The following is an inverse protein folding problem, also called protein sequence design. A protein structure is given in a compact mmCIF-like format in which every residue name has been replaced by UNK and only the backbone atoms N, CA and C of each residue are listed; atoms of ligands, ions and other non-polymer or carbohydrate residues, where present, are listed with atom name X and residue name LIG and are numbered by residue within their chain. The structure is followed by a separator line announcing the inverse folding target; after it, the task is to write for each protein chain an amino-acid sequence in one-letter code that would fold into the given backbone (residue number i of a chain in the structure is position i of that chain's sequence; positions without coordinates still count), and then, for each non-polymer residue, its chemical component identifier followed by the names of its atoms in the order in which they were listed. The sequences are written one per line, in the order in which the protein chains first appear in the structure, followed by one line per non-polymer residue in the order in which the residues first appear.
data_IF_419475062980
#
_entry.id   IF_419475062980
#
_cell.length_a   1.000
_cell.length_b   1.000
_cell.length_c   1.000
_cell.angle_alpha   90.00
_cell.angle_beta   90.00
_cell.angle_gamma   90.00
#
_symmetry.space_group_name_H-M   'P 1'
#
loop_
_entity.id
_entity.type
_entity.pdbx_description
1 polymer ?
#
# COMPACT_ATOMS: atom_id res chain seq x y z
N UNK A 1 11.37 -6.98 -28.39
CA UNK A 1 12.27 -7.17 -27.70
C UNK A 1 13.24 -5.38 -27.18
N UNK A 2 13.20 -4.77 -28.15
CA UNK A 2 13.99 -3.63 -27.61
C UNK A 2 13.13 -2.63 -26.49
N UNK A 3 11.85 -2.36 -26.95
CA UNK A 3 10.96 -1.59 -26.36
C UNK A 3 10.71 -2.34 -25.34
N UNK A 4 10.30 -3.40 -25.30
CA UNK A 4 10.13 -4.46 -24.08
C UNK A 4 10.96 -3.92 -23.28
N UNK A 5 12.17 -4.35 -22.88
CA UNK A 5 13.20 -4.01 -22.05
C UNK A 5 13.32 -2.61 -21.39
N UNK A 6 13.01 -1.72 -22.55
CA UNK A 6 13.05 -0.16 -22.35
C UNK A 6 11.93 0.03 -21.22
N UNK A 7 11.00 -0.55 -21.65
CA UNK A 7 9.51 -0.87 -20.37
C UNK A 7 9.91 -1.14 -19.35
N UNK A 8 10.52 -2.51 -18.91
CA UNK A 8 11.07 -2.76 -17.62
C UNK A 8 12.04 -2.17 -17.27
N UNK A 9 12.83 -1.30 -17.61
CA UNK A 9 13.52 -0.35 -16.98
C UNK A 9 13.31 1.26 -16.93
N UNK A 10 12.40 1.58 -17.75
CA UNK A 10 11.57 2.35 -17.23
C UNK A 10 10.75 2.77 -16.57
N UNK A 11 9.75 1.67 -16.31
CA UNK A 11 8.45 1.78 -15.16
C UNK A 11 8.97 1.34 -13.73
N UNK A 12 10.30 0.94 -13.50
CA UNK A 12 10.72 0.91 -12.25
C UNK A 12 10.84 2.40 -11.81
N UNK A 13 11.42 3.86 -12.41
CA UNK A 13 11.90 4.41 -12.22
C UNK A 13 10.06 5.79 -12.10
N UNK A 14 9.08 5.25 -13.20
CA UNK A 14 8.26 5.58 -12.70
C UNK A 14 7.52 5.52 -11.60
N UNK A 15 7.60 4.30 -11.30
CA UNK A 15 6.65 3.78 -9.56
C UNK A 15 8.02 4.51 -8.51
N UNK A 16 8.62 4.99 -9.09
CA UNK A 16 9.66 5.50 -7.84
C UNK A 16 9.67 6.85 -8.00
N UNK A 17 8.69 7.81 -8.45
CA UNK A 17 8.78 9.05 -8.93
C UNK A 17 10.14 9.19 -9.31
N UNK A 18 10.90 9.36 -9.54
CA UNK A 18 12.31 9.21 -10.31
C UNK A 18 12.55 10.19 -11.07
N UNK A 19 10.96 9.47 -12.57
CA UNK A 19 10.81 10.53 -13.64
C UNK A 19 9.34 10.56 -13.64
N UNK A 20 8.60 11.27 -14.65
CA UNK A 20 7.59 11.06 -15.02
C UNK A 20 7.25 10.63 -16.24
N UNK A 21 5.81 10.19 -17.20
CA UNK A 21 5.45 9.84 -17.85
C UNK A 21 6.06 11.02 -19.03
N UNK A 22 5.74 12.10 -18.60
CA UNK A 22 6.16 13.78 -19.54
C UNK A 22 7.46 14.17 -19.66
N UNK A 23 8.52 13.29 -18.41
CA UNK A 23 9.98 13.39 -18.58
C UNK A 23 10.22 12.74 -19.93
N UNK A 24 9.55 11.25 -19.61
CA UNK A 24 9.65 9.71 -20.82
C UNK A 24 9.37 10.86 -22.34
N UNK A 25 8.36 11.34 -21.80
CA UNK A 25 7.71 12.05 -23.28
C UNK A 25 8.95 12.98 -23.93
N UNK A 26 9.30 13.97 -23.12
CA UNK A 26 10.19 14.78 -23.29
C UNK A 26 11.15 13.95 -24.20
N UNK A 27 12.16 13.08 -23.85
CA UNK A 27 12.90 12.16 -24.25
C UNK A 27 12.71 11.47 -25.49
N UNK A 28 11.98 11.22 -25.84
CA UNK A 28 11.26 10.46 -26.80
C UNK A 28 11.24 10.98 -28.38
N UNK A 29 11.65 12.16 -28.68
CA UNK A 29 10.92 13.05 -29.94
C UNK A 29 11.63 12.58 -30.80
N UNK A 30 12.70 11.84 -31.07
CA UNK A 30 13.61 10.79 -31.81
C UNK A 30 12.50 9.57 -32.17
N UNK A 31 12.31 9.19 -31.44
CA UNK A 31 11.51 7.92 -31.59
C UNK A 31 10.10 7.97 -32.08
N UNK A 32 9.54 9.28 -31.74
CA UNK A 32 8.14 10.01 -32.13
C UNK A 32 8.18 10.13 -33.48
N UNK A 33 9.35 10.85 -33.87
CA UNK A 33 9.37 11.19 -35.42
C UNK A 33 9.63 9.80 -36.09
N UNK A 34 10.37 9.01 -35.81
CA UNK A 34 10.66 7.45 -36.53
C UNK A 34 9.08 6.89 -36.30
N UNK A 35 8.07 7.18 -36.32
CA UNK A 35 6.89 6.57 -35.73
C UNK A 35 6.96 5.13 -34.95
N UNK A 36 7.35 5.43 -33.99
CA UNK A 36 8.13 3.82 -32.98
C UNK A 36 7.42 4.40 -31.49
N UNK A 37 6.56 6.13 -31.26
CA UNK A 37 6.05 6.05 -30.26
C UNK A 37 5.57 5.72 -29.63
N UNK A 38 4.54 4.32 -30.17
CA UNK A 38 3.34 4.03 -29.47
C UNK A 38 4.16 2.27 -29.46
N UNK A 39 4.93 1.81 -29.75
CA UNK A 39 5.81 0.74 -29.24
C UNK A 39 6.29 1.00 -27.78
N UNK A 40 7.13 1.92 -27.26
CA UNK A 40 7.32 2.32 -26.23
C UNK A 40 6.50 2.50 -25.20
N UNK A 41 5.64 3.43 -25.37
CA UNK A 41 4.17 3.78 -24.62
C UNK A 41 3.50 2.62 -24.65
N UNK A 42 3.14 1.67 -25.11
CA UNK A 42 3.15 0.23 -25.00
C UNK A 42 3.46 -1.08 -23.82
N UNK A 43 4.63 -0.48 -23.87
CA UNK A 43 5.66 -1.23 -23.62
C UNK A 43 6.05 -1.03 -21.80
N UNK A 44 6.21 0.59 -21.88
CA UNK A 44 5.86 0.86 -19.99
C UNK A 44 3.99 0.39 -19.64
N UNK A 45 3.01 0.68 -20.41
CA UNK A 45 1.56 0.93 -19.98
C UNK A 45 1.75 -0.76 -19.81
N UNK A 46 1.90 -1.55 -20.79
CA UNK A 46 2.01 -3.34 -20.32
C UNK A 46 2.96 -3.32 -18.91
N UNK A 47 3.88 -3.14 -18.90
CA UNK A 47 4.85 -2.92 -17.53
C UNK A 47 3.93 -2.77 -16.60
N UNK A 48 3.44 -1.27 -16.75
CA UNK A 48 3.14 -0.62 -15.16
C UNK A 48 1.44 -1.28 -14.76
N UNK A 49 1.01 -2.17 -15.37
CA UNK A 49 -0.32 -2.99 -15.33
C UNK A 49 -0.13 -4.52 -15.01
N UNK A 50 0.88 -4.76 -15.16
CA UNK A 50 1.50 -5.98 -14.74
C UNK A 50 2.46 -5.83 -13.46
N UNK A 51 2.74 -5.06 -13.25
CA UNK A 51 3.54 -4.91 -12.04
C UNK A 51 2.57 -3.73 -10.98
N UNK A 52 1.83 -3.06 -11.05
CA UNK A 52 1.04 -2.17 -10.31
C UNK A 52 -0.18 -2.49 -10.55
N UNK A 53 -0.93 -2.86 -11.40
CA UNK A 53 -2.56 -2.74 -11.74
C UNK A 53 -3.13 -1.71 -12.55
N UNK A 54 -4.17 -2.22 -13.23
CA UNK A 54 -5.25 -1.32 -13.73
C UNK A 54 -5.30 0.17 -13.74
N UNK A 55 -5.99 0.19 -12.16
CA UNK A 55 -6.31 1.46 -11.42
C UNK A 55 -4.90 2.54 -11.33
N UNK A 56 -3.98 1.58 -10.81
CA UNK A 56 -2.45 2.66 -10.87
C UNK A 56 -2.09 3.08 -11.98
N UNK A 57 -2.40 2.52 -13.35
CA UNK A 57 -1.33 2.74 -14.25
C UNK A 57 -2.41 3.92 -14.72
N UNK A 58 -4.00 3.83 -14.72
CA UNK A 58 -5.15 4.99 -15.31
C UNK A 58 -4.57 6.17 -14.47
N UNK A 59 -4.24 6.08 -13.09
CA UNK A 59 -3.98 7.24 -12.23
C UNK A 59 -2.53 8.32 -12.68
N UNK A 60 -1.41 7.32 -12.98
CA UNK A 60 -0.57 7.98 -13.50
C UNK A 60 -0.67 8.29 -15.29
N UNK A 61 -1.12 7.48 -15.95
CA UNK A 61 -1.51 8.01 -17.04
C UNK A 61 -2.44 9.48 -17.25
N UNK A 62 -3.57 9.62 -16.36
CA UNK A 62 -4.15 10.78 -15.97
C UNK A 62 -3.27 11.99 -15.74
N UNK A 63 -2.54 11.78 -14.05
CA UNK A 63 -1.63 12.39 -13.88
C UNK A 63 -0.60 13.35 -14.75
N UNK A 64 0.03 12.52 -16.01
CA UNK A 64 0.59 12.77 -16.93
C UNK A 64 0.13 13.88 -17.66
N UNK A 65 -1.16 14.16 -18.06
CA UNK A 65 -1.91 15.23 -18.79
C UNK A 65 -1.60 14.67 -20.07
N UNK A 66 -0.84 13.46 -20.44
CA UNK A 66 -0.46 13.18 -21.78
C UNK A 66 -1.85 12.99 -22.65
N UNK A 67 -1.52 13.17 -24.18
CA UNK A 67 -2.62 12.61 -25.05
C UNK A 67 -2.00 11.63 -25.84
N UNK A 68 -2.64 10.55 -26.40
CA UNK A 68 -2.50 9.61 -26.97
C UNK A 68 -2.05 9.65 -28.26
N UNK A 69 -2.36 11.12 -29.31
CA UNK A 69 -2.23 11.67 -30.14
C UNK A 69 -0.42 12.31 -30.18
N UNK A 70 -0.18 12.10 -28.82
CA UNK A 70 1.33 12.92 -29.14
C UNK A 70 2.14 11.87 -28.87
N UNK A 71 1.87 10.66 -29.11
CA UNK A 71 2.98 9.15 -29.41
C UNK A 71 2.63 8.81 -30.96
N UNK A 72 1.42 8.98 -31.02
CA UNK A 72 1.46 8.16 -32.56
C UNK A 72 0.05 9.18 -33.40
N UNK A 73 -0.32 8.87 -34.42
CA UNK A 73 -0.94 9.53 -35.26
C UNK A 73 -2.48 9.01 -34.86
N UNK A 74 -3.28 10.21 -34.72
CA UNK A 74 -4.76 10.21 -34.43
C UNK A 74 -5.50 8.77 -35.02
N UNK A 75 -5.60 9.25 -36.25
CA UNK A 75 -6.20 7.63 -37.17
C UNK A 75 -6.20 6.37 -36.00
N UNK A 76 -4.49 6.31 -35.89
CA UNK A 76 -4.28 5.04 -35.00
C UNK A 76 -4.61 4.38 -33.76
N UNK A 77 -4.86 5.55 -32.69
CA UNK A 77 -5.61 5.50 -31.06
C UNK A 77 -6.22 4.65 -31.66
N UNK A 78 -7.42 4.82 -31.90
CA UNK A 78 -8.63 3.83 -31.25
C UNK A 78 -8.40 2.29 -31.64
N UNK A 79 -7.91 1.59 -32.92
CA UNK A 79 -7.26 0.19 -32.86
C UNK A 79 -6.60 -0.07 -31.94
N UNK A 80 -5.63 1.23 -32.00
CA UNK A 80 -4.32 0.52 -30.93
C UNK A 80 -4.47 0.58 -29.88
N UNK A 81 -5.42 0.98 -28.93
CA UNK A 81 -6.26 0.60 -27.96
C UNK A 81 -6.82 -0.58 -27.70
N UNK A 82 -7.93 -0.86 -28.64
CA UNK A 82 -8.91 -2.02 -28.63
C UNK A 82 -7.56 -3.43 -28.68
N UNK A 83 -6.78 -3.37 -29.93
CA UNK A 83 -5.60 -4.27 -29.95
C UNK A 83 -4.79 -4.76 -28.74
N UNK A 84 -4.30 -3.94 -27.72
CA UNK A 84 -3.85 -3.56 -26.38
C UNK A 84 -4.65 -3.84 -25.25
N UNK A 85 -5.57 -3.74 -25.62
CA UNK A 85 -7.07 -3.85 -23.89
C UNK A 85 -6.45 -2.49 -23.26
N UNK A 86 -6.14 -1.69 -24.10
CA UNK A 86 -6.06 -0.27 -23.22
C UNK A 86 -7.25 0.65 -23.22
N UNK A 87 -7.99 0.37 -23.40
CA UNK A 87 -9.58 1.15 -23.59
C UNK A 87 -9.81 1.89 -22.18
N UNK A 88 -9.54 1.41 -20.88
CA UNK A 88 -9.49 1.87 -19.54
C UNK A 88 -8.99 2.74 -19.46
N UNK A 89 -8.12 3.05 -19.89
CA UNK A 89 -7.24 4.44 -19.78
C UNK A 89 -7.91 5.61 -20.25
N UNK A 90 -8.81 5.64 -21.29
CA UNK A 90 -10.55 6.65 -21.59
C UNK A 90 -11.00 6.61 -20.99
N UNK A 91 -11.76 5.29 -20.93
CA UNK A 91 -13.13 5.35 -19.99
C UNK A 91 -13.03 5.92 -18.18
N UNK A 92 -14.20 6.68 -17.94
CA UNK A 92 -13.69 7.68 -16.81
C UNK A 92 -15.25 6.36 -15.94
N UNK A 93 -15.22 4.73 -15.96
CA UNK A 93 -16.07 4.26 -15.42
C UNK A 93 -15.09 3.33 -14.77
N UNK A 94 -15.38 2.86 -13.74
CA UNK A 94 -14.47 1.16 -12.95
C UNK A 94 -14.08 0.56 -13.98
N UNK A 95 -12.68 -0.34 -13.72
CA UNK A 95 -12.49 -1.15 -14.22
C UNK A 95 -12.56 -2.10 -14.32
N UNK A 96 -13.09 -3.00 -14.60
CA UNK A 96 -13.52 -4.33 -14.61
C UNK A 96 -11.67 -5.50 -14.51
N UNK A 97 -11.34 -6.03 -13.61
CA UNK A 97 -10.61 -6.35 -12.84
C UNK A 97 -9.62 -7.46 -13.71
N UNK A 98 -8.76 -7.18 -15.03
CA UNK A 98 -8.36 -8.03 -15.97
C UNK A 98 -6.71 -8.98 -15.05
N UNK A 99 -6.57 -8.63 -13.67
CA UNK A 99 -5.07 -9.72 -13.65
C UNK A 99 -5.01 -10.13 -11.97
N UNK A 100 -5.05 -10.82 -11.72
CA UNK A 100 -4.93 -12.00 -10.92
C UNK A 100 -3.02 -11.50 -10.43
N UNK A 101 -2.88 -10.49 -9.91
CA UNK A 101 -1.39 -10.82 -9.60
C UNK A 101 -0.77 -11.81 -8.38
N UNK A 102 -0.37 -12.96 -8.43
CA UNK A 102 -0.05 -13.77 -7.66
C UNK A 102 1.16 -13.06 -6.87
N UNK A 103 1.16 -12.26 -5.60
CA UNK A 103 2.27 -11.31 -5.32
C UNK A 103 2.07 -12.55 -4.17
N UNK A 104 3.52 -12.46 -3.29
CA UNK A 104 4.06 -13.13 -2.19
C UNK A 104 3.62 -12.25 -1.31
N UNK A 105 3.93 -12.84 -0.01
CA UNK A 105 3.66 -11.95 1.33
C UNK A 105 4.75 -10.38 1.31
N UNK A 106 5.93 -11.00 1.05
CA UNK A 106 7.08 -10.51 0.86
C UNK A 106 7.19 -8.96 -0.22
N UNK A 107 6.47 -9.56 -1.49
CA UNK A 107 6.56 -8.64 -2.34
C UNK A 107 5.77 -7.48 -2.44
N UNK A 108 4.52 -8.36 -1.63
CA UNK A 108 3.05 -7.32 -1.36
C UNK A 108 3.94 -6.11 -0.25
N UNK A 109 4.37 -6.75 0.41
CA UNK A 109 4.98 -5.65 1.63
C UNK A 109 6.30 -4.65 1.27
N UNK A 110 7.67 -5.27 0.45
CA UNK A 110 7.94 -3.90 -0.27
C UNK A 110 7.45 -3.33 -1.18
N UNK A 111 6.09 -3.57 -2.29
CA UNK A 111 5.34 -2.49 -2.76
C UNK A 111 4.19 -1.73 -2.28
N UNK A 112 3.97 -2.20 -1.27
CA UNK A 112 3.38 -1.44 -0.14
C UNK A 112 4.25 -0.37 0.62
N UNK A 113 5.04 -0.36 0.86
CA UNK A 113 6.14 0.34 1.36
C UNK A 113 6.98 1.34 0.44
N UNK A 114 7.21 0.67 -0.94
CA UNK A 114 7.78 1.63 -2.08
C UNK A 114 6.59 2.60 -2.24
N UNK A 115 4.62 2.11 -2.20
CA UNK A 115 4.01 3.30 -2.46
C UNK A 115 4.22 3.87 -1.42
N UNK A 116 4.53 4.01 -0.10
CA UNK A 116 4.39 5.26 0.97
C UNK A 116 5.32 5.53 0.84
N UNK A 117 6.50 5.02 0.42
CA UNK A 117 7.71 6.04 0.56
C UNK A 117 7.32 6.66 -0.59
N UNK A 118 7.27 6.73 -1.51
CA UNK A 118 7.08 7.67 -2.61
C UNK A 118 5.77 8.09 -2.67
N UNK A 119 5.44 8.81 -1.37
CA UNK A 119 4.28 9.75 -0.87
C UNK A 119 2.76 9.08 -1.80
N UNK A 120 2.74 8.06 -2.22
CA UNK A 120 1.56 8.34 -2.86
C UNK A 120 -0.10 8.18 -2.44
N UNK A 121 -1.23 8.46 -2.77
CA UNK A 121 -2.09 9.35 -2.32
C UNK A 121 -3.06 7.62 -1.60
N UNK A 122 -3.26 7.42 -0.69
CA UNK A 122 -4.49 6.61 0.04
C UNK A 122 -5.62 6.33 -1.13
N UNK A 123 -5.64 6.68 -2.45
CA UNK A 123 -6.69 6.29 -3.25
C UNK A 123 -5.95 4.96 -4.22
N UNK A 124 -4.82 5.60 -4.72
CA UNK A 124 -3.63 4.67 -5.67
C UNK A 124 -3.49 3.82 -4.84
N UNK A 125 -2.93 3.82 -3.60
CA UNK A 125 -2.85 2.20 -3.20
C UNK A 125 -4.01 1.64 -2.42
N UNK A 126 -5.32 2.19 -2.72
CA UNK A 126 -6.48 1.27 -2.62
C UNK A 126 -6.80 0.50 -3.96
N UNK A 127 -6.37 1.47 -5.06
CA UNK A 127 -6.77 0.96 -6.55
C UNK A 127 -5.78 -0.32 -6.72
N UNK A 128 -4.83 -0.21 -6.20
CA UNK A 128 -3.36 -1.32 -6.32
C UNK A 128 -3.66 -2.35 -5.69
N UNK A 129 -4.38 -2.23 -4.36
CA UNK A 129 -4.80 -3.10 -3.69
C UNK A 129 -5.99 -4.37 -4.03
N UNK A 130 -6.71 -3.09 -4.53
CA UNK A 130 -7.72 -4.24 -5.40
C UNK A 130 -7.38 -4.72 -6.79
N UNK A 131 -6.85 -4.16 -7.37
CA UNK A 131 -5.89 -4.97 -8.38
C UNK A 131 -5.34 -5.97 -8.56
N UNK A 132 -4.11 -6.02 -7.70
CA UNK A 132 -2.92 -6.92 -7.48
C UNK A 132 -2.80 -7.62 -6.20
N UNK A 133 -3.85 -7.31 -5.25
CA UNK A 133 -4.10 -8.40 -4.20
C UNK A 133 -5.63 -8.96 -4.34
N UNK A 134 -6.86 -8.21 -4.26
CA UNK A 134 -7.61 -8.52 -5.09
C UNK A 134 -8.45 -9.13 -3.59
N UNK A 135 -9.35 -10.24 -3.72
CA UNK A 135 -9.98 -10.71 -2.09
C UNK A 135 -8.90 -11.68 -0.64
N UNK A 136 -7.43 -11.57 -1.77
CA UNK A 136 -6.88 -11.52 -0.22
C UNK A 136 -6.39 -10.64 0.48
N UNK A 137 -7.05 -9.61 0.45
CA UNK A 137 -7.27 -8.56 0.92
C UNK A 137 -8.53 -8.28 2.00
N UNK A 138 -8.84 -9.60 2.05
CA UNK A 138 -9.62 -9.72 3.40
C UNK A 138 -9.06 -10.72 4.54
N UNK A 139 -7.83 -11.47 4.09
CA UNK A 139 -6.82 -12.48 4.51
C UNK A 139 -5.80 -11.95 5.75
N UNK A 140 -5.61 -12.71 7.08
CA UNK A 140 -5.07 -12.17 8.05
C UNK A 140 -3.69 -11.98 8.07
N UNK A 141 -3.02 -12.45 6.96
CA UNK A 141 -2.01 -12.17 5.90
C UNK A 141 -2.06 -11.26 5.62
N UNK A 142 -2.72 -10.04 4.64
CA UNK A 142 -2.56 -9.14 4.55
C UNK A 142 -2.50 -7.90 5.24
N UNK A 143 -3.39 -8.37 6.47
CA UNK A 143 -3.61 -7.03 7.63
C UNK A 143 -2.13 -6.73 7.94
N UNK A 144 -1.40 -8.62 8.27
CA UNK A 144 -0.32 -8.12 8.77
C UNK A 144 0.92 -7.43 7.87
N UNK A 145 0.73 -7.42 7.00
CA UNK A 145 1.31 -6.90 5.77
C UNK A 145 1.57 -5.64 5.76
N UNK A 146 0.24 -5.04 5.39
CA UNK A 146 0.07 -3.50 5.84
C UNK A 146 0.37 -2.96 6.71
N UNK A 147 0.09 -3.01 8.12
CA UNK A 147 0.49 -3.16 9.13
C UNK A 147 1.61 -2.72 9.58
N UNK A 148 2.82 -4.20 8.74
CA UNK A 148 4.05 -4.22 9.06
C UNK A 148 4.80 -2.52 8.04
N UNK A 149 4.22 -2.46 7.01
CA UNK A 149 4.15 -1.61 5.93
C UNK A 149 4.30 -0.15 5.92
N UNK A 150 3.20 0.00 6.90
CA UNK A 150 2.59 1.29 7.57
C UNK A 150 3.68 1.54 8.79
N UNK A 151 3.89 0.91 9.45
CA UNK A 151 5.07 0.88 10.54
C UNK A 151 6.00 1.18 10.30
N UNK A 152 7.17 0.42 8.93
CA UNK A 152 8.36 0.10 8.34
C UNK A 152 8.76 1.88 7.67
N UNK A 153 7.06 2.51 6.88
CA UNK A 153 6.93 3.40 6.89
C UNK A 153 7.47 4.82 7.59
N UNK A 154 6.60 4.66 8.54
CA UNK A 154 6.72 5.68 9.77
C UNK A 154 7.88 5.73 10.73
N UNK A 155 9.01 4.59 10.36
CA UNK A 155 9.70 4.75 10.93
C UNK A 155 11.08 4.68 9.87
N UNK A 156 10.93 4.66 9.12
CA UNK A 156 12.01 5.16 7.93
C UNK A 156 12.59 6.65 8.61
N UNK A 157 13.93 6.51 8.91
CA UNK A 157 14.74 7.96 8.84
C UNK A 157 14.74 7.95 10.66
N UNK A 158 14.64 6.79 11.55
CA UNK A 158 14.87 7.05 13.25
C UNK A 158 14.23 5.76 13.55
N UNK A 159 14.41 5.93 15.18
CA UNK A 159 14.37 5.08 16.11
C UNK A 159 12.96 4.87 16.79
N UNK A 160 12.14 6.32 16.19
CA UNK A 160 11.13 6.57 17.09
C UNK A 160 10.27 6.40 15.60
N UNK A 161 8.67 6.47 15.87
CA UNK A 161 7.49 6.62 15.09
C UNK A 161 7.39 7.98 14.84
N UNK A 162 7.34 8.39 13.40
CA UNK A 162 6.91 9.63 13.02
C UNK A 162 5.70 9.17 13.08
N UNK A 163 4.98 9.96 13.49
CA UNK A 163 3.24 10.25 13.79
C UNK A 163 2.43 11.03 12.43
N UNK A 164 3.25 11.96 11.88
CA UNK A 164 2.89 12.69 10.44
C UNK A 164 2.65 11.39 9.45
N UNK A 165 3.69 10.47 9.11
CA UNK A 165 4.00 9.47 8.34
C UNK A 165 2.53 8.39 8.57
N UNK A 166 2.76 8.09 9.60
CA UNK A 166 2.33 7.17 10.02
C UNK A 166 0.37 7.58 9.60
N UNK A 167 0.01 8.87 10.50
CA UNK A 167 -1.59 9.27 10.13
C UNK A 167 -2.03 9.08 8.29
N UNK A 168 -1.01 9.10 7.47
CA UNK A 168 -1.45 9.21 6.11
C UNK A 168 -1.74 8.20 6.19
N UNK A 169 -1.19 7.05 6.55
CA UNK A 169 -2.06 5.41 5.81
C UNK A 169 -2.43 4.45 6.88
N UNK A 170 -2.12 4.96 8.49
CA UNK A 170 -2.56 4.12 9.24
C UNK A 170 -4.30 3.78 9.19
N UNK A 171 -5.47 4.88 8.59
CA UNK A 171 -6.79 4.81 8.34
C UNK A 171 -7.17 3.42 7.47
N UNK A 172 -5.91 3.25 5.86
CA UNK A 172 -5.92 2.02 5.70
C UNK A 172 -6.32 0.68 6.51
N UNK A 173 -5.84 0.58 7.35
CA UNK A 173 -6.12 -0.33 8.75
C UNK A 173 -7.50 -0.88 8.83
N UNK A 174 -8.26 0.11 8.80
CA UNK A 174 -9.23 0.23 9.15
C UNK A 174 -10.30 0.08 8.43
N UNK A 175 -9.78 -0.15 6.81
CA UNK A 175 -10.47 -0.06 5.23
C UNK A 175 -10.77 -1.57 4.69
N UNK A 176 -9.76 -2.59 4.99
CA UNK A 176 -9.76 -3.65 4.91
C UNK A 176 -9.31 -4.59 5.80
N UNK A 177 -9.34 -6.37 5.68
CA UNK A 177 -9.43 -7.00 6.40
C UNK A 177 -11.50 -7.55 6.75
N UNK A 178 -11.97 -8.51 6.91
CA UNK A 178 -12.90 -8.90 6.94
C UNK A 178 -14.14 -8.74 8.13
N UNK A 179 -13.68 -9.02 9.81
CA UNK A 179 -14.39 -8.73 10.40
C UNK A 179 -13.37 -8.08 12.03
N UNK A 180 -13.88 -6.91 12.13
CA UNK A 180 -13.09 -6.04 13.00
C UNK A 180 -12.18 -6.76 14.04
N UNK A 181 -12.15 -7.60 14.94
CA UNK A 181 -12.01 -8.46 15.82
C UNK A 181 -10.84 -9.23 15.19
N UNK A 182 -10.81 -9.87 13.73
CA UNK A 182 -9.44 -10.70 13.57
C UNK A 182 -9.12 -9.74 12.64
N UNK A 183 -9.18 -8.32 12.37
CA UNK A 183 -8.45 -7.42 11.80
C UNK A 183 -7.82 -6.64 12.64
N UNK A 184 -8.66 -6.43 13.81
CA UNK A 184 -7.38 -5.81 14.93
C UNK A 184 -6.33 -6.92 15.67
N UNK A 185 -6.64 -8.25 15.78
CA UNK A 185 -5.98 -9.15 16.29
C UNK A 185 -4.92 -8.98 14.95
N UNK A 186 -5.22 -9.22 13.64
CA UNK A 186 -4.20 -9.22 13.06
C UNK A 186 -3.29 -8.24 13.02
N UNK A 187 -3.75 -7.22 12.95
CA UNK A 187 -2.66 -6.06 13.02
C UNK A 187 -1.63 -5.61 14.40
N UNK A 188 -1.95 -6.16 15.83
CA UNK A 188 -1.34 -6.33 17.15
C UNK A 188 -0.36 -7.49 16.21
N UNK A 189 -1.09 -8.75 16.31
CA UNK A 189 0.79 -9.52 15.28
C UNK A 189 1.05 -9.19 14.69
N UNK A 190 0.60 -8.39 13.43
CA UNK A 190 1.05 -7.71 12.41
C UNK A 190 2.84 -7.11 13.33
N UNK A 191 2.29 -6.01 14.15
CA UNK A 191 3.16 -5.12 15.12
C UNK A 191 4.23 -5.89 16.07
N UNK A 192 3.76 -7.08 16.55
CA UNK A 192 4.47 -7.87 17.86
C UNK A 192 5.37 -8.63 16.56
N UNK A 193 4.83 -9.11 15.63
CA UNK A 193 6.56 -9.76 14.52
C UNK A 193 7.54 -8.68 14.21
N UNK A 194 6.74 -7.56 13.71
CA UNK A 194 7.88 -6.25 13.24
C UNK A 194 8.97 -6.23 14.80
N UNK A 195 8.34 -5.41 15.57
CA UNK A 195 9.21 -5.24 16.75
C UNK A 195 10.11 -6.50 17.33
N UNK A 196 9.67 -7.82 17.14
CA UNK A 196 10.80 -8.39 17.21
C UNK A 196 11.75 -8.65 16.36
N UNK A 197 11.54 -8.81 15.04
CA UNK A 197 12.19 -8.80 13.84
C UNK A 197 13.29 -7.15 14.06
N UNK A 198 12.91 -6.53 14.62
CA UNK A 198 13.67 -5.34 15.35
C UNK A 198 14.65 -5.10 16.51
N UNK A 199 13.99 -6.39 16.74
CA UNK A 199 14.78 -6.62 18.19
C UNK A 199 14.87 -5.48 19.42
N UNK A 200 13.69 -5.93 19.44
CA UNK A 200 12.66 -4.46 20.16
C UNK A 200 13.54 -3.43 20.70
N UNK A 201 13.16 -2.43 20.09
CA UNK A 201 13.79 -1.63 20.65
C UNK A 201 13.08 -0.77 21.68
N UNK A 202 13.96 -0.01 22.63
CA UNK A 202 13.42 0.60 23.46
C UNK A 202 12.28 1.80 23.63
N UNK A 203 10.91 1.79 23.73
CA UNK A 203 9.66 2.82 23.92
C UNK A 203 9.28 2.45 22.61
N UNK A 204 9.71 1.85 21.55
CA UNK A 204 8.51 1.66 20.05
C UNK A 204 7.03 0.85 20.60
N UNK A 205 7.44 0.09 21.30
CA UNK A 205 6.40 -0.70 21.68
C UNK A 205 5.03 -0.05 22.21
N UNK A 206 5.76 0.69 23.40
CA UNK A 206 4.45 2.01 23.84
C UNK A 206 4.17 2.57 22.72
N UNK A 207 5.12 3.36 21.59
CA UNK A 207 4.51 4.18 20.92
C UNK A 207 3.26 3.76 20.09
N UNK A 208 3.66 2.72 18.87
CA UNK A 208 3.11 2.49 18.48
C UNK A 208 1.54 1.65 19.45
N UNK A 209 1.68 1.20 20.35
CA UNK A 209 0.27 0.63 21.07
C UNK A 209 -0.60 2.01 21.31
N UNK A 210 0.27 3.17 21.77
CA UNK A 210 -0.12 4.61 22.81
C UNK A 210 -1.17 4.99 21.28
N UNK A 211 -0.27 5.03 19.77
CA UNK A 211 -0.91 5.65 18.62
C UNK A 211 -2.44 4.77 18.06
N UNK A 212 -2.07 3.63 18.31
CA UNK A 212 -2.96 2.54 17.55
C UNK A 212 -4.55 2.90 18.49
N UNK A 213 -4.31 2.88 19.83
CA UNK A 213 -5.61 3.27 21.04
C UNK A 213 -6.06 4.82 20.32
N UNK A 214 -5.38 5.75 20.55
CA UNK A 214 -5.39 7.00 20.44
C UNK A 214 -6.43 7.73 19.13
N UNK A 215 -5.83 6.70 18.53
CA UNK A 215 -6.40 6.86 16.81
C UNK A 215 -8.13 5.91 16.84
N UNK A 216 -7.84 5.31 17.73
CA UNK A 216 -9.52 4.41 17.36
C UNK A 216 -9.25 3.65 16.33
N UNK A 217 -7.57 2.68 16.06
CA UNK A 217 -7.50 1.72 15.35
C UNK A 217 -8.18 0.51 15.57
N UNK A 218 -7.71 0.25 16.99
CA UNK A 218 -7.72 -1.04 17.86
C UNK A 218 -8.17 -0.38 18.62
N UNK A 219 -10.07 -1.32 19.46
CA UNK A 219 -10.54 -0.88 19.98
C UNK A 219 -9.90 -1.48 21.50
N UNK A 220 -10.33 -1.13 23.08
CA UNK A 220 -9.74 -1.91 24.33
C UNK A 220 -9.97 -2.98 24.36
N UNK A 221 -11.38 -3.88 23.77
CA UNK A 221 -11.60 -5.13 23.46
C UNK A 221 -10.31 -5.73 22.43
N UNK A 222 -9.91 -5.32 21.35
CA UNK A 222 -9.00 -6.10 20.72
C UNK A 222 -7.70 -6.00 21.29
N UNK A 223 -7.36 -4.80 22.25
CA UNK A 223 -6.23 -4.64 22.72
C UNK A 223 -5.90 -6.41 23.88
N UNK A 224 -7.00 -6.13 25.15
CA UNK A 224 -7.11 -7.25 25.55
C UNK A 224 -7.27 -8.59 25.32
N UNK A 225 -8.02 -8.94 24.13
CA UNK A 225 -8.12 -10.24 23.53
C UNK A 225 -7.01 -10.58 22.86
N UNK A 226 -5.97 -9.17 22.06
CA UNK A 226 -4.40 -9.70 21.94
C UNK A 226 -3.86 -10.15 23.43
N UNK A 227 -3.52 -8.93 24.65
CA UNK A 227 -2.95 -9.59 25.78
C UNK A 227 -3.26 -11.04 26.31
N UNK A 228 -4.27 -11.29 26.31
CA UNK A 228 -4.88 -12.81 27.03
C UNK A 228 -4.68 -14.26 26.20
N UNK A 229 -4.84 -13.71 24.96
CA UNK A 229 -3.98 -14.25 23.57
C UNK A 229 -3.28 -15.83 24.08
N UNK A 230 -3.28 -17.03 23.49
CA UNK A 230 -1.80 -17.87 23.92
C UNK A 230 -1.15 -17.92 22.21
N UNK A 231 -1.91 -17.34 21.19
CA UNK A 231 -1.67 -17.56 19.84
C UNK A 231 -0.04 -16.59 19.87
N UNK A 232 0.83 -17.25 19.09
CA UNK A 232 1.82 -16.70 18.31
C UNK A 232 2.75 -16.28 19.75
N UNK A 233 3.47 -16.88 20.32
CA UNK A 233 4.19 -16.16 21.42
C UNK A 233 5.33 -15.54 21.39
N UNK A 234 6.01 -15.48 19.99
CA UNK A 234 7.37 -14.91 20.06
C UNK A 234 7.14 -13.72 20.05
N UNK A 235 8.28 -12.79 20.50
CA UNK A 235 8.36 -11.53 21.35
C UNK A 235 6.98 -10.99 22.07
N UNK A 236 6.12 -11.48 22.25
CA UNK A 236 4.73 -10.97 23.18
C UNK A 236 5.72 -10.58 24.20
N UNK A 237 6.35 -12.05 25.19
CA UNK A 237 6.57 -11.39 26.59
C UNK A 237 7.21 -9.97 27.04
N UNK A 238 7.89 -9.98 26.30
CA UNK A 238 8.72 -8.24 25.89
C UNK A 238 8.15 -7.43 25.83
N UNK A 239 7.04 -7.25 24.80
CA UNK A 239 6.02 -6.17 24.96
C UNK A 239 4.89 -6.48 25.72
N UNK A 240 4.91 -7.77 26.72
CA UNK A 240 3.77 -7.44 27.51
C UNK A 240 4.64 -6.57 28.52
N UNK A 241 5.66 -7.14 28.66
CA UNK A 241 6.38 -5.77 29.83
C UNK A 241 6.52 -5.02 29.82
N UNK A 242 6.81 -4.07 28.12
CA UNK A 242 7.00 -2.83 28.13
C UNK A 242 5.32 -1.99 27.81
N UNK A 243 4.15 -3.29 28.00
CA UNK A 243 2.82 -2.74 27.88
C UNK A 243 2.11 -2.20 29.29
N UNK A 244 2.94 -2.93 30.21
CA UNK A 244 2.14 -2.74 31.68
C UNK A 244 1.24 -1.52 31.96
N UNK A 245 1.91 -0.73 32.04
CA UNK A 245 1.33 0.93 32.03
C UNK A 245 0.40 0.78 31.49
N UNK A 246 0.24 0.87 30.15
CA UNK A 246 -0.87 0.70 28.92
C UNK A 246 -1.42 0.38 29.04
N UNK A 247 -1.80 -0.92 29.65
CA UNK A 247 -2.96 -1.85 29.92
C UNK A 247 -3.46 -1.31 31.68
N UNK A 248 -2.55 -1.55 32.14
CA UNK A 248 -3.27 -0.50 33.35
C UNK A 248 -4.36 0.79 33.03
N UNK A 249 -3.88 1.69 32.42
CA UNK A 249 -4.61 2.75 32.00
C UNK A 249 -5.62 2.48 31.26
N UNK A 250 -5.40 1.60 30.20
CA UNK A 250 -6.96 1.44 29.42
C UNK A 250 -8.35 0.92 29.79
N UNK A 251 -7.40 0.02 30.83
CA UNK A 251 -8.63 -0.78 31.57
C UNK A 251 -9.47 -0.05 32.54
N UNK A 252 -8.79 0.75 33.28
CA UNK A 252 -9.09 1.81 34.56
C UNK A 252 -10.27 2.72 33.91
N UNK A 253 -9.77 3.76 32.62
CA UNK A 253 -10.52 4.53 31.81
C UNK A 253 -11.83 3.74 31.08
N UNK A 254 -11.93 2.75 30.60
CA UNK A 254 -13.28 1.46 30.57
C UNK A 254 -14.09 1.33 31.79
N UNK A 255 -14.02 0.77 32.92
CA UNK A 255 -14.54 0.75 33.68
C UNK A 255 -15.06 2.30 34.61
N UNK A 256 -13.98 3.59 34.47
CA UNK A 256 -14.89 4.61 34.75
C UNK A 256 -16.12 4.50 33.80
N UNK A 257 -15.59 4.47 32.56
CA UNK A 257 -16.94 5.22 31.92
C UNK A 257 -18.33 4.42 32.22
N UNK A 258 -18.02 2.67 32.34
CA UNK A 258 -18.99 2.03 32.44
C UNK A 258 -19.73 2.33 33.71
N UNK A 259 -19.04 2.80 34.77
CA UNK A 259 -19.93 3.01 35.55
C UNK A 259 -20.37 4.52 35.70
N UNK A 260 -20.20 5.35 35.05
CA UNK A 260 -20.77 6.58 34.35
C UNK A 260 -22.11 6.82 33.43
N UNK A 261 -22.43 5.65 33.43
CA UNK A 261 -23.38 5.29 32.32
C UNK A 261 -24.40 4.99 33.21
N UNK A 262 -24.66 4.05 34.73
CA UNK A 262 -25.75 3.58 35.19
C UNK A 262 -26.09 4.26 36.31
#
# INVERSE_FOLDING_TARGET
MLYEYLGKFITPQLIKKNITLKDVHQCCDTVIAAKQGHLLLRAILKELIESMGVTFTRNKWNESGLQFNQWMPEEMVPKWLENNKLEFLENKGEVENSGKSTLTQVETQNKLLQLMNSDESCECIRGWIKDCVGEAAGEEWFMRVLTQAICEHALAGGEHLNHERMNKFAPLIGEFGDEKPRREAACLYGVQHLIHKLEHPQGLTLDIFQYLHEQYIISVEGFIAWETSETEPEGKAVMLKALTSFFTNIKEADNEDSCSEA
#
